data_IF_398196352390
#
_entry.id   IF_398196352390
#
_cell.length_a   1.000
_cell.length_b   1.000
_cell.length_c   1.000
_cell.angle_alpha   90.00
_cell.angle_beta   90.00
_cell.angle_gamma   90.00
#
_symmetry.space_group_name_H-M   'P 1'
#
loop_
_entity.id
_entity.type
_entity.pdbx_description
1 polymer ?
#
# COMPACT_ATOMS: atom_id res chain seq x y z
N UNK A 1 42.26 -24.46 -51.66
CA UNK A 1 42.60 -24.38 -53.03
C UNK A 1 41.30 -24.19 -54.09
N UNK A 2 41.19 -22.47 -54.53
CA UNK A 2 40.28 -22.07 -55.32
C UNK A 2 38.92 -21.33 -55.30
N UNK A 3 38.38 -20.07 -54.89
CA UNK A 3 37.45 -19.47 -54.96
C UNK A 3 36.60 -19.65 -56.37
N UNK A 4 34.90 -19.25 -55.88
CA UNK A 4 34.92 -18.18 -56.86
C UNK A 4 33.45 -18.11 -56.28
N UNK A 5 33.06 -16.34 -56.85
CA UNK A 5 31.88 -16.04 -56.27
C UNK A 5 30.62 -15.91 -57.52
N UNK A 6 29.58 -15.31 -57.20
CA UNK A 6 28.46 -14.29 -57.80
C UNK A 6 28.02 -14.94 -58.77
N UNK A 7 26.58 -14.62 -59.08
CA UNK A 7 25.94 -12.79 -59.09
C UNK A 7 24.96 -12.47 -58.48
N UNK A 8 24.42 -11.04 -58.28
CA UNK A 8 23.68 -10.67 -57.91
C UNK A 8 22.31 -10.50 -58.51
N UNK A 9 21.25 -10.42 -57.57
CA UNK A 9 19.59 -10.05 -58.86
C UNK A 9 19.34 -9.29 -57.26
N UNK A 10 18.88 -8.34 -57.78
CA UNK A 10 17.86 -6.75 -57.19
C UNK A 10 16.79 -6.95 -58.17
N UNK A 11 15.42 -6.41 -57.31
CA UNK A 11 14.37 -6.26 -57.40
C UNK A 11 13.73 -5.08 -56.80
N UNK A 12 13.69 -3.79 -57.06
CA UNK A 12 12.96 -2.90 -55.92
C UNK A 12 11.78 -3.08 -56.37
N UNK A 13 10.14 -2.58 -55.52
CA UNK A 13 9.18 -1.81 -55.78
C UNK A 13 8.36 -1.24 -54.94
N UNK A 14 8.65 -0.21 -54.57
CA UNK A 14 7.88 0.45 -53.77
C UNK A 14 6.31 0.27 -53.82
N UNK A 15 5.58 0.71 -52.64
CA UNK A 15 3.70 1.00 -52.50
C UNK A 15 4.07 1.73 -51.51
N UNK A 16 3.41 2.86 -51.18
CA UNK A 16 3.05 3.90 -50.89
C UNK A 16 1.59 3.52 -49.72
N UNK A 17 1.83 4.51 -48.21
CA UNK A 17 0.98 4.54 -47.38
C UNK A 17 -0.93 4.92 -47.45
N UNK A 18 -1.40 4.40 -46.23
CA UNK A 18 -2.53 4.68 -45.91
C UNK A 18 -2.55 4.53 -44.27
N UNK A 19 -2.67 5.31 -43.22
CA UNK A 19 -3.14 5.46 -42.32
C UNK A 19 -4.05 4.59 -41.55
N UNK A 20 -4.12 5.07 -39.92
CA UNK A 20 -5.09 5.19 -39.78
C UNK A 20 -5.53 3.72 -38.10
N UNK A 21 -5.17 4.09 -37.01
CA UNK A 21 -5.02 3.72 -35.46
C UNK A 21 -4.03 4.17 -34.62
N UNK A 22 -3.84 5.36 -34.64
CA UNK A 22 -2.93 5.96 -33.09
C UNK A 22 -3.80 5.17 -32.44
N UNK A 23 -3.31 4.21 -31.58
CA UNK A 23 -3.97 3.14 -30.32
C UNK A 23 -2.49 3.47 -29.54
N UNK A 24 -1.60 4.50 -29.03
CA UNK A 24 -0.85 4.66 -28.08
C UNK A 24 -1.72 4.70 -26.37
N UNK A 25 -1.76 3.31 -26.27
CA UNK A 25 -1.80 2.76 -25.21
C UNK A 25 -0.19 2.85 -24.20
N UNK A 26 -0.32 3.91 -23.43
CA UNK A 26 0.39 4.37 -22.69
C UNK A 26 1.31 3.55 -22.09
N UNK A 27 2.48 3.34 -22.60
CA UNK A 27 3.72 2.89 -21.73
C UNK A 27 3.70 4.07 -20.49
N UNK A 28 3.03 3.75 -19.77
CA UNK A 28 3.69 4.46 -18.33
C UNK A 28 4.68 3.25 -18.04
N UNK A 29 6.40 3.79 -18.47
CA UNK A 29 7.36 3.43 -17.65
C UNK A 29 7.80 4.03 -16.42
N UNK A 30 7.07 3.81 -15.53
CA UNK A 30 7.49 3.00 -14.05
C UNK A 30 7.59 2.29 -13.43
N UNK A 31 9.07 1.88 -13.77
CA UNK A 31 9.32 0.47 -13.17
C UNK A 31 9.18 0.45 -11.90
N UNK A 32 8.24 0.90 -10.95
CA UNK A 32 8.08 0.64 -9.79
C UNK A 32 7.25 -0.16 -9.40
N UNK A 33 6.64 -1.06 -7.97
CA UNK A 33 5.66 -1.84 -7.65
C UNK A 33 4.50 -0.44 -7.78
N UNK A 34 2.96 -1.36 -7.60
CA UNK A 34 1.95 -0.78 -7.13
C UNK A 34 2.11 -0.08 -5.93
N UNK A 35 2.76 -0.37 -5.06
CA UNK A 35 3.19 0.02 -3.59
C UNK A 35 4.15 0.96 -3.52
N UNK A 36 5.27 0.77 -4.20
CA UNK A 36 6.03 2.10 -4.41
C UNK A 36 5.35 3.31 -4.81
N UNK A 37 4.43 3.01 -5.77
CA UNK A 37 3.98 4.27 -6.74
C UNK A 37 3.19 5.02 -5.68
N UNK A 38 2.35 4.38 -5.06
CA UNK A 38 1.53 4.88 -3.82
C UNK A 38 2.17 5.32 -2.77
N UNK A 39 3.89 5.24 -1.93
CA UNK A 39 4.53 5.61 -1.16
C UNK A 39 5.20 7.25 -1.88
N UNK A 40 5.14 7.09 -3.12
CA UNK A 40 5.04 8.52 -4.08
C UNK A 40 4.39 9.43 -3.45
N UNK A 41 3.26 9.09 -3.09
CA UNK A 41 1.79 9.94 -2.78
C UNK A 41 1.82 10.54 -1.69
N UNK A 42 2.95 9.84 -0.45
CA UNK A 42 2.65 10.21 1.01
C UNK A 42 4.11 11.51 1.13
N UNK A 43 3.76 12.20 1.92
CA UNK A 43 4.86 13.05 2.21
C UNK A 43 5.99 12.28 3.23
N UNK A 44 7.41 12.97 2.79
CA UNK A 44 8.48 12.33 3.71
C UNK A 44 8.45 12.92 5.38
N UNK A 45 7.26 13.85 5.60
CA UNK A 45 7.13 13.92 7.25
C UNK A 45 6.42 12.80 7.50
N UNK A 46 5.78 11.85 7.00
CA UNK A 46 4.90 11.09 7.48
C UNK A 46 6.09 9.90 8.37
N UNK A 47 7.30 10.13 8.01
CA UNK A 47 8.30 8.77 8.33
C UNK A 47 8.04 8.13 9.36
N UNK A 48 7.29 8.99 10.44
CA UNK A 48 7.26 8.19 11.93
C UNK A 48 6.17 7.89 11.78
N UNK A 49 5.21 8.31 11.20
CA UNK A 49 3.69 7.42 11.39
C UNK A 49 3.34 5.98 10.90
N UNK A 50 2.52 5.26 11.16
CA UNK A 50 2.15 3.89 10.94
C UNK A 50 1.45 4.35 9.42
N UNK A 51 2.41 3.52 8.47
CA UNK A 51 1.64 3.46 7.01
C UNK A 51 0.85 2.22 6.54
N UNK A 52 -0.69 2.02 5.99
CA UNK A 52 -1.34 1.15 5.73
C UNK A 52 -1.45 1.33 4.28
N UNK A 53 -1.39 0.20 3.90
CA UNK A 53 -1.71 0.61 1.76
C UNK A 53 -2.39 -0.87 1.21
N UNK A 54 -3.26 -0.39 0.43
CA UNK A 54 -4.26 -1.39 -0.12
C UNK A 54 -4.55 -1.34 -1.76
N UNK A 55 -4.10 -2.03 -2.40
CA UNK A 55 -4.30 -2.43 -3.69
C UNK A 55 -5.51 -3.30 -4.00
N UNK A 56 -6.87 -1.71 -3.97
CA UNK A 56 -8.15 -1.64 -3.94
C UNK A 56 -8.99 -2.80 -4.81
N UNK A 57 -8.67 -2.74 -6.28
CA UNK A 57 -9.29 -3.56 -7.04
C UNK A 57 -8.66 -5.22 -6.69
N UNK A 58 -7.78 -5.40 -5.88
CA UNK A 58 -7.29 -6.95 -6.01
C UNK A 58 -8.05 -7.55 -4.71
N UNK A 59 -8.31 -5.96 -3.40
CA UNK A 59 -8.61 -6.59 -2.35
C UNK A 59 -10.37 -7.34 -2.53
N UNK A 60 -10.93 -6.25 -3.24
CA UNK A 60 -12.13 -6.35 -3.94
C UNK A 60 -12.61 -8.06 -4.21
N UNK A 61 -11.79 -8.45 -5.32
CA UNK A 61 -12.07 -10.01 -5.64
C UNK A 61 -11.53 -10.48 -4.95
N UNK A 62 -10.39 -10.76 -3.96
CA UNK A 62 -10.23 -11.92 -2.75
C UNK A 62 -11.73 -11.50 -1.74
N UNK A 63 -11.91 -10.32 -1.20
CA UNK A 63 -13.27 -10.06 -0.89
C UNK A 63 -14.34 -10.93 -1.53
N UNK A 64 -14.66 -10.57 -2.62
CA UNK A 64 -15.43 -11.69 -3.47
C UNK A 64 -15.21 -13.40 -3.45
N UNK A 65 -13.97 -13.59 -3.33
CA UNK A 65 -13.32 -15.26 -3.12
C UNK A 65 -13.81 -15.62 -1.67
N UNK A 66 -13.19 -15.04 -1.07
CA UNK A 66 -13.75 -15.64 0.43
C UNK A 66 -13.63 -14.50 1.61
N UNK A 67 -14.42 -13.99 1.95
CA UNK A 67 -15.01 -12.51 2.91
C UNK A 67 -14.94 -13.12 3.77
N UNK A 68 -14.76 -14.35 4.83
CA UNK A 68 -14.41 -14.58 5.79
C UNK A 68 -12.85 -14.19 6.35
N UNK A 69 -11.76 -14.95 5.26
CA UNK A 69 -10.68 -14.92 5.47
C UNK A 69 -10.21 -13.22 5.12
N UNK A 70 -10.70 -12.74 4.19
CA UNK A 70 -10.30 -11.17 3.89
C UNK A 70 -11.56 -10.24 4.22
N UNK A 71 -12.00 -10.24 4.65
CA UNK A 71 -13.38 -9.39 5.93
C UNK A 71 -12.20 -7.98 6.56
N UNK A 72 -11.09 -8.37 6.59
CA UNK A 72 -10.07 -6.54 6.71
C UNK A 72 -10.25 -5.61 5.91
N UNK A 73 -10.50 -6.49 4.63
CA UNK A 73 -9.27 -5.68 2.80
C UNK A 73 -10.92 -4.77 2.71
N UNK A 74 -11.77 -5.74 2.72
CA UNK A 74 -13.07 -5.11 2.35
C UNK A 74 -13.61 -4.01 2.66
N UNK A 75 -13.26 -3.28 3.70
CA UNK A 75 -13.45 -1.65 4.11
C UNK A 75 -12.64 -0.95 3.61
N UNK A 76 -11.66 -1.06 2.73
CA UNK A 76 -10.88 0.09 2.14
C UNK A 76 -9.82 0.49 3.33
N UNK A 77 -9.57 -0.65 4.80
CA UNK A 77 -8.82 -0.25 5.55
C UNK A 77 -8.35 1.54 5.95
N UNK A 78 -9.52 2.19 6.12
CA UNK A 78 -9.91 3.54 6.50
C UNK A 78 -10.52 3.66 7.95
N UNK A 79 -10.35 4.25 8.87
CA UNK A 79 -11.50 4.60 9.59
C UNK A 79 -12.68 5.03 9.94
N UNK A 80 -12.49 5.65 8.78
CA UNK A 80 -14.30 5.87 8.94
C UNK A 80 -14.91 5.28 8.01
N UNK A 81 -14.62 4.03 8.09
CA UNK A 81 -15.53 2.73 7.52
C UNK A 81 -15.52 1.39 8.42
N UNK A 82 -14.32 1.99 9.37
CA UNK A 82 -14.10 1.07 10.70
C UNK A 82 -15.04 1.25 11.86
N UNK A 83 -14.33 2.76 12.48
CA UNK A 83 -14.77 2.76 13.73
C UNK A 83 -16.67 3.72 13.85
N UNK A 84 -17.20 4.24 12.63
CA UNK A 84 -18.20 5.04 12.41
C UNK A 84 -19.31 3.64 12.62
N UNK A 85 -19.05 2.23 13.14
CA UNK A 85 -19.45 1.34 12.74
C UNK A 85 -20.55 1.28 11.41
N UNK A 86 -19.41 1.24 10.56
CA UNK A 86 -20.42 1.06 8.92
C UNK A 86 -21.10 -0.05 8.83
N UNK A 87 -22.55 0.16 9.11
CA UNK A 87 -23.49 -1.34 9.23
C UNK A 87 -23.96 -1.93 8.02
N UNK A 88 -23.77 -1.27 7.26
CA UNK A 88 -24.00 -1.88 5.66
C UNK A 88 -24.82 -0.98 4.94
N UNK A 89 -24.84 0.05 5.15
CA UNK A 89 -25.25 0.78 4.44
C UNK A 89 -24.77 1.13 2.97
N UNK A 90 -24.90 2.02 2.08
CA UNK A 90 -24.67 2.66 0.87
C UNK A 90 -23.59 3.47 0.72
N UNK A 91 -21.84 2.81 0.60
CA UNK A 91 -20.91 3.39 0.98
C UNK A 91 -21.12 4.70 -0.08
N UNK A 92 -22.00 4.51 -1.14
CA UNK A 92 -21.80 5.69 -2.29
C UNK A 92 -23.43 6.41 -1.47
N UNK A 93 -24.57 6.19 -1.18
CA UNK A 93 -25.30 6.74 -0.30
C UNK A 93 -24.84 7.89 0.85
N UNK A 94 -23.97 7.44 1.68
CA UNK A 94 -23.18 7.93 2.93
C UNK A 94 -21.79 8.49 2.55
N UNK A 95 -21.14 8.26 1.69
CA UNK A 95 -19.62 9.23 1.37
C UNK A 95 -19.29 9.40 0.14
N UNK A 96 -20.63 8.85 -1.35
CA UNK A 96 -20.59 9.93 -2.01
C UNK A 96 -19.90 9.19 -3.41
N UNK A 97 -19.09 8.27 -3.31
CA UNK A 97 -18.27 6.57 -3.60
C UNK A 97 -18.54 5.68 -2.99
N UNK A 98 -18.03 4.61 -3.92
CA UNK A 98 -17.95 3.23 -3.56
C UNK A 98 -16.67 2.94 -3.76
N UNK A 99 -16.45 1.07 -3.73
CA UNK A 99 -14.66 0.37 -4.07
C UNK A 99 -14.29 -0.01 -4.92
N UNK A 100 -15.40 0.65 -5.88
CA UNK A 100 -14.93 0.48 -7.40
C UNK A 100 -14.44 1.84 -8.01
N UNK A 101 -14.76 3.06 -7.30
CA UNK A 101 -14.47 4.46 -7.38
C UNK A 101 -13.05 4.70 -6.69
N UNK A 102 -12.09 3.71 -6.07
CA UNK A 102 -10.90 3.82 -5.54
C UNK A 102 -10.15 2.21 -6.25
N UNK A 103 -8.90 2.89 -6.50
CA UNK A 103 -7.97 1.62 -6.77
C UNK A 103 -6.79 1.81 -5.83
N UNK A 104 -6.39 2.91 -4.91
CA UNK A 104 -5.74 2.73 -4.15
C UNK A 104 -6.07 3.40 -2.55
N UNK A 105 -5.94 2.65 -1.55
CA UNK A 105 -6.38 3.39 -0.09
C UNK A 105 -4.82 3.40 0.47
N UNK A 106 -4.63 4.74 1.56
CA UNK A 106 -3.60 4.70 2.24
C UNK A 106 -4.33 5.27 3.57
N UNK A 107 -3.96 5.01 4.62
CA UNK A 107 -3.72 5.40 6.17
C UNK A 107 -2.79 5.70 6.37
N UNK A 108 -2.88 6.93 7.24
CA UNK A 108 -1.43 7.03 7.42
C UNK A 108 -1.83 7.53 9.41
N UNK A 109 -0.72 7.21 10.42
CA UNK A 109 -1.04 8.09 11.42
C UNK A 109 -2.12 7.09 12.14
N UNK A 110 -2.96 8.30 12.68
CA UNK A 110 -4.34 7.82 13.47
C UNK A 110 -5.40 8.07 12.99
N UNK A 111 -5.82 8.04 11.64
CA UNK A 111 -6.88 8.15 10.74
C UNK A 111 -6.61 9.18 9.71
N UNK A 112 -5.94 9.97 9.15
CA UNK A 112 -5.64 10.44 8.39
C UNK A 112 -5.57 9.44 6.70
N UNK A 113 -6.13 10.06 5.67
CA UNK A 113 -6.26 9.14 4.70
C UNK A 113 -6.21 9.42 3.46
N UNK A 114 -5.40 8.67 2.54
CA UNK A 114 -6.01 8.64 0.89
C UNK A 114 -6.07 8.17 0.17
N UNK A 115 -7.50 8.22 -0.45
CA UNK A 115 -7.79 7.47 -0.67
C UNK A 115 -7.60 7.93 -2.76
N UNK A 116 -7.11 6.97 -3.92
CA UNK A 116 -6.47 7.24 -5.38
C UNK A 116 -7.91 6.42 -6.14
N UNK A 117 -8.38 7.13 -7.33
CA UNK A 117 -9.24 6.66 -8.18
C UNK A 117 -10.46 7.45 -8.76
N UNK A 118 -11.39 7.58 -8.83
CA UNK A 118 -11.99 8.12 -10.14
C UNK A 118 -13.37 8.75 -9.32
N UNK A 119 -13.36 10.06 -8.58
CA UNK A 119 -14.49 10.47 -7.81
C UNK A 119 -15.08 11.54 -8.58
N UNK A 120 -16.73 11.70 -8.07
CA UNK A 120 -17.60 12.44 -8.57
C UNK A 120 -17.18 13.96 -7.01
N UNK A 121 -16.82 14.60 -7.19
CA UNK A 121 -16.71 15.55 -6.46
C UNK A 121 -17.99 16.24 -5.57
N UNK A 122 -18.97 16.37 -6.81
CA UNK A 122 -20.62 17.02 -6.66
C UNK A 122 -21.13 15.73 -5.76
N UNK A 123 -21.08 14.13 -5.78
CA UNK A 123 -21.95 13.79 -5.69
C UNK A 123 -21.06 13.41 -3.95
N UNK A 124 -19.88 13.66 -3.72
CA UNK A 124 -19.51 13.23 -2.85
C UNK A 124 -19.60 14.28 -1.29
N UNK A 125 -19.19 15.71 -2.59
CA UNK A 125 -19.65 17.28 -1.59
C UNK A 125 -21.08 17.05 -0.90
N UNK A 126 -22.51 16.55 -1.84
CA UNK A 126 -23.76 16.05 -1.35
C UNK A 126 -23.92 15.31 -0.32
N UNK A 127 -22.93 14.20 -0.21
CA UNK A 127 -22.84 13.42 0.84
C UNK A 127 -22.64 13.96 1.84
N UNK A 128 -21.15 14.47 1.87
CA UNK A 128 -20.99 15.50 3.17
C UNK A 128 -21.65 16.13 3.91
N UNK A 129 -22.10 17.06 2.62
CA UNK A 129 -23.24 18.10 3.20
C UNK A 129 -24.46 17.31 4.34
N UNK A 130 -25.08 16.42 3.71
CA UNK A 130 -26.06 15.19 4.56
C UNK A 130 -25.19 15.24 6.16
N UNK A 131 -24.04 14.90 6.08
CA UNK A 131 -23.43 14.61 7.06
C UNK A 131 -22.95 15.76 8.38
N UNK A 132 -23.34 17.18 7.59
CA UNK A 132 -23.13 18.16 8.52
C UNK A 132 -21.80 18.92 8.23
N UNK A 133 -20.64 18.68 6.81
CA UNK A 133 -20.04 18.97 6.85
C UNK A 133 -20.29 20.43 5.48
N UNK A 134 -19.58 21.51 5.93
CA UNK A 134 -19.56 22.83 5.11
C UNK A 134 -18.82 23.36 4.54
N UNK A 135 -18.46 23.19 3.13
CA UNK A 135 -17.58 23.84 1.87
C UNK A 135 -16.96 24.64 2.39
N UNK A 136 -15.23 24.62 2.78
CA UNK A 136 -14.26 25.84 2.34
C UNK A 136 -14.14 25.95 1.12
N UNK A 137 -13.82 27.18 0.65
CA UNK A 137 -13.28 27.13 -0.67
C UNK A 137 -11.53 27.12 -0.78
N UNK A 138 -11.50 26.47 -1.43
CA UNK A 138 -9.76 26.43 -2.48
C UNK A 138 -9.91 26.44 -3.82
N UNK A 139 -8.93 26.88 -4.68
CA UNK A 139 -8.84 27.10 -5.99
C UNK A 139 -9.00 25.65 -6.99
N UNK A 140 -10.15 25.41 -7.22
CA UNK A 140 -10.68 24.28 -7.91
C UNK A 140 -11.42 22.87 -7.21
N UNK A 141 -10.04 22.97 -6.12
CA UNK A 141 -10.70 21.47 -5.19
C UNK A 141 -11.66 22.06 -3.87
N UNK A 142 -12.35 20.79 -4.08
CA UNK A 142 -13.27 20.73 -2.88
C UNK A 142 -13.01 20.55 -1.64
N UNK A 143 -12.56 21.44 -0.70
CA UNK A 143 -12.70 21.40 0.64
C UNK A 143 -13.44 21.19 1.45
N UNK A 144 -14.20 20.15 2.45
CA UNK A 144 -15.08 20.00 3.29
C UNK A 144 -14.27 20.09 4.70
N UNK A 145 -15.54 20.71 5.86
CA UNK A 145 -15.21 20.49 7.20
C UNK A 145 -16.40 20.56 7.98
N UNK A 146 -16.17 19.62 8.67
CA UNK A 146 -16.95 19.44 10.41
C UNK A 146 -16.37 20.19 11.76
N UNK A 147 -17.71 20.67 12.44
CA UNK A 147 -16.99 21.22 13.51
C UNK A 147 -16.27 20.08 14.38
N UNK A 148 -14.93 20.01 15.09
CA UNK A 148 -14.85 19.26 15.71
C UNK A 148 -13.59 17.97 15.24
N UNK A 149 -12.34 18.93 14.15
CA UNK A 149 -11.19 18.36 13.48
C UNK A 149 -11.37 17.43 12.56
N UNK A 150 -12.07 17.09 11.97
CA UNK A 150 -12.45 16.18 10.40
C UNK A 150 -12.53 17.01 9.19
N UNK A 151 -12.06 17.08 8.45
CA UNK A 151 -11.47 17.64 7.41
C UNK A 151 -11.68 16.51 5.97
N UNK A 152 -12.01 16.83 5.04
CA UNK A 152 -12.22 16.30 3.56
C UNK A 152 -11.72 17.18 2.38
N UNK A 153 -10.67 16.65 1.62
CA UNK A 153 -10.47 16.97 0.23
C UNK A 153 -10.89 16.42 -0.93
N UNK A 154 -11.51 16.90 -1.82
CA UNK A 154 -11.49 15.67 -3.00
C UNK A 154 -11.51 16.58 -4.18
N UNK A 155 -10.91 15.94 -5.25
CA UNK A 155 -10.58 16.36 -6.44
C UNK A 155 -11.27 15.08 -7.49
N UNK A 156 -11.39 15.39 -8.76
CA UNK A 156 -11.67 14.21 -9.50
C UNK A 156 -11.06 12.92 -9.23
N UNK A 157 -9.64 12.86 -8.98
CA UNK A 157 -8.68 11.50 -8.92
C UNK A 157 -8.11 11.18 -7.03
N UNK A 158 -8.57 12.20 -6.21
CA UNK A 158 -7.98 11.74 -5.34
C UNK A 158 -8.94 12.06 -3.82
N UNK A 159 -9.12 11.60 -2.58
CA UNK A 159 -9.98 12.39 -1.32
C UNK A 159 -8.77 11.85 -0.60
N UNK A 160 -8.71 12.83 -0.01
CA UNK A 160 -8.15 13.05 1.21
C UNK A 160 -8.76 13.24 2.57
N UNK A 161 -8.95 12.66 3.72
CA UNK A 161 -9.23 12.79 5.18
C UNK A 161 -7.99 13.21 6.06
N UNK A 162 -8.21 14.11 6.53
CA UNK A 162 -7.54 14.78 7.66
C UNK A 162 -8.04 14.56 8.87
N UNK A 163 -7.42 13.90 9.63
CA UNK A 163 -7.38 13.70 11.45
C UNK A 163 -6.44 14.74 11.98
N UNK A 164 -7.15 15.55 13.07
CA UNK A 164 -6.53 15.81 14.39
C UNK A 164 -5.11 15.28 14.65
N UNK A 165 -3.93 16.12 14.48
CA UNK A 165 -2.63 15.17 15.17
C UNK A 165 -2.01 14.01 14.15
N UNK A 166 -2.52 14.46 13.13
CA UNK A 166 -1.88 13.60 12.08
C UNK A 166 -1.15 14.21 10.67
N UNK A 167 0.06 13.52 9.91
CA UNK A 167 0.60 14.13 9.07
C UNK A 167 -0.46 14.81 7.89
N UNK A 168 -0.30 16.09 7.49
CA UNK A 168 -1.04 16.66 6.50
C UNK A 168 -0.75 16.11 5.08
N UNK A 169 -2.08 15.23 4.88
CA UNK A 169 -1.74 14.95 3.16
C UNK A 169 -1.93 15.85 2.62
N UNK A 170 -1.68 15.28 0.97
CA UNK A 170 -2.33 16.75 -0.07
C UNK A 170 -2.52 16.13 -1.15
N UNK A 171 -3.82 16.82 -2.01
CA UNK A 171 -4.13 15.97 -3.52
C UNK A 171 -3.10 15.73 -4.15
N UNK A 172 -2.14 16.83 -4.35
CA UNK A 172 -1.50 16.85 -5.18
C UNK A 172 -0.08 15.54 -4.69
N UNK A 173 1.03 15.60 -5.45
CA UNK A 173 2.00 14.87 -5.28
C UNK A 173 3.25 15.73 -4.28
N UNK A 174 3.58 15.53 -3.15
CA UNK A 174 4.69 15.55 -2.38
C UNK A 174 6.43 16.13 -3.03
N UNK A 175 6.81 17.47 -3.00
CA UNK A 175 8.50 17.28 -3.24
C UNK A 175 9.34 16.32 -2.93
N UNK A 176 9.21 15.70 -1.61
CA UNK A 176 9.67 14.58 -1.19
C UNK A 176 8.90 13.50 -0.63
N UNK A 177 8.97 12.41 -0.69
CA UNK A 177 8.18 11.39 -0.10
C UNK A 177 8.59 10.45 -0.15
N UNK A 178 7.71 9.31 0.47
CA UNK A 178 8.44 8.04 1.56
C UNK A 178 9.32 7.38 0.52
N UNK A 179 8.93 7.19 -0.68
CA UNK A 179 9.58 6.18 -1.74
C UNK A 179 10.80 6.66 -1.78
N UNK A 180 11.05 7.91 -1.47
CA UNK A 180 12.77 8.61 -1.42
C UNK A 180 13.59 8.49 -0.42
N UNK A 181 12.88 7.76 0.68
CA UNK A 181 13.24 7.35 1.77
C UNK A 181 14.24 6.04 1.42
N UNK A 182 15.39 5.39 1.66
CA UNK A 182 16.45 4.54 1.39
C UNK A 182 15.45 3.50 2.11
N UNK A 183 15.08 3.34 3.53
CA UNK A 183 14.44 2.31 4.42
C UNK A 183 13.36 1.97 3.73
N UNK A 184 12.44 2.79 3.14
CA UNK A 184 11.12 2.58 2.48
C UNK A 184 11.23 2.16 1.37
N UNK A 185 12.41 2.36 0.49
CA UNK A 185 12.28 1.78 -0.72
C UNK A 185 13.06 0.45 -0.30
N UNK A 186 13.86 0.10 0.43
CA UNK A 186 14.46 -1.27 0.77
C UNK A 186 12.99 -2.32 1.15
N UNK A 187 12.44 -1.62 2.11
CA UNK A 187 11.74 -2.42 3.15
C UNK A 187 10.48 -2.67 1.95
N UNK A 188 10.08 -1.52 1.23
CA UNK A 188 8.88 -1.93 0.03
C UNK A 188 9.62 -3.12 -1.01
N UNK A 189 10.96 -3.36 -1.62
CA UNK A 189 11.49 -3.72 -2.18
C UNK A 189 11.55 -5.09 -1.75
N UNK A 190 11.32 -5.65 -0.57
CA UNK A 190 11.65 -6.69 0.24
C UNK A 190 10.10 -7.66 0.13
N UNK A 191 9.55 -6.48 0.41
CA UNK A 191 7.77 -6.89 0.45
C UNK A 191 7.43 -7.27 -0.70
N UNK A 192 7.74 -6.62 -1.87
CA UNK A 192 7.41 -6.92 -3.29
C UNK A 192 6.13 -6.77 -3.94
N UNK A 193 5.57 -6.97 -5.21
CA UNK A 193 4.07 -6.21 -5.20
C UNK A 193 3.16 -7.61 -4.35
N UNK A 194 3.02 -6.21 -2.95
CA UNK A 194 2.06 -6.57 -1.99
C UNK A 194 0.79 -6.26 -2.33
N UNK A 195 -0.49 -6.61 -2.12
CA UNK A 195 -1.84 -6.30 -2.54
C UNK A 195 -2.33 -5.26 -1.26
N UNK A 196 -1.71 -5.48 -0.13
CA UNK A 196 -1.46 -4.97 0.71
C UNK A 196 -0.25 -4.32 1.87
N UNK A 197 0.22 -3.40 2.34
CA UNK A 197 1.47 -4.01 3.25
C UNK A 197 1.23 -2.35 4.53
N UNK A 198 1.71 -2.66 5.68
CA UNK A 198 1.62 -1.87 6.66
C UNK A 198 3.09 -1.61 7.09
N UNK A 199 3.38 -0.32 6.38
CA UNK A 199 4.76 -0.27 7.65
C UNK A 199 4.44 0.31 9.06
N UNK A 200 5.62 0.48 10.05
CA UNK A 200 5.52 0.54 11.30
C UNK A 200 6.50 1.68 11.46
N UNK A 201 6.21 2.98 11.17
CA UNK A 201 6.79 4.29 11.03
C UNK A 201 8.55 4.04 11.84
N UNK A 202 9.43 5.08 11.65
CA UNK A 202 10.80 5.14 12.13
C UNK A 202 10.75 5.59 13.45
N UNK A 203 11.24 4.64 14.59
CA UNK A 203 11.44 5.39 16.05
C UNK A 203 12.44 5.68 16.40
N UNK A 204 12.19 7.10 16.87
CA UNK A 204 13.81 7.96 17.05
C UNK A 204 14.15 7.01 18.41
N UNK A 205 14.19 6.47 19.07
CA UNK A 205 14.74 5.15 20.67
C UNK A 205 14.53 3.91 20.10
N UNK A 206 14.14 3.31 18.87
CA UNK A 206 14.50 2.00 18.40
C UNK A 206 16.25 2.24 17.82
N UNK A 207 16.87 1.72 18.32
CA UNK A 207 18.34 1.39 17.77
C UNK A 207 18.44 0.47 16.86
N UNK A 208 17.35 -0.49 17.47
CA UNK A 208 17.58 -2.24 16.25
C UNK A 208 17.73 -1.94 15.59
N UNK A 209 15.73 -1.84 15.06
CA UNK A 209 15.38 -2.10 13.66
C UNK A 209 15.15 -0.34 13.68
N UNK A 210 15.52 -0.08 12.01
CA UNK A 210 15.43 1.00 11.46
C UNK A 210 13.92 1.20 11.36
N UNK A 211 13.64 0.51 10.35
CA UNK A 211 11.64 0.48 9.56
C UNK A 211 11.75 -0.63 9.35
N UNK A 212 9.88 -1.18 9.58
CA UNK A 212 9.69 -2.46 9.73
C UNK A 212 8.51 -2.64 8.79
N UNK A 213 8.08 -3.85 7.82
CA UNK A 213 6.76 -3.49 7.42
C UNK A 213 6.18 -4.85 7.28
N UNK A 214 4.83 -4.87 7.01
CA UNK A 214 4.47 -6.35 6.79
C UNK A 214 3.71 -6.28 5.25
N UNK A 215 3.83 -7.24 4.63
CA UNK A 215 2.86 -7.05 3.04
C UNK A 215 2.11 -8.27 2.72
N UNK A 216 0.93 -8.59 2.28
CA UNK A 216 0.20 -9.06 1.38
C UNK A 216 0.94 -9.57 0.35
N UNK A 217 1.49 -10.94 -0.70
CA UNK A 217 1.24 -10.60 -1.88
C UNK A 217 0.31 -12.24 -1.94
N UNK A 218 -0.13 -12.35 -3.37
CA UNK A 218 -0.81 -13.35 -3.87
C UNK A 218 0.25 -14.39 -4.91
N UNK A 219 0.84 -15.29 -4.97
CA UNK A 219 1.20 -16.42 -5.45
C UNK A 219 0.72 -16.42 -7.32
N UNK A 220 1.16 -17.05 -8.08
CA UNK A 220 0.25 -17.19 -9.00
C UNK A 220 -1.13 -18.09 -9.08
N UNK A 221 -1.06 -18.97 -8.03
CA UNK A 221 -2.36 -19.82 -8.22
C UNK A 221 -3.07 -19.49 -6.90
N UNK A 222 -2.95 -18.01 -6.93
CA UNK A 222 -3.93 -17.31 -6.16
C UNK A 222 -3.97 -17.57 -4.60
N UNK A 223 -2.74 -18.73 -3.99
CA UNK A 223 -2.82 -18.34 -2.80
C UNK A 223 -2.24 -17.30 -2.27
N UNK A 224 -2.23 -16.51 -1.06
CA UNK A 224 -2.20 -15.77 -0.34
C UNK A 224 -1.23 -15.78 0.88
N UNK A 225 -0.34 -15.13 0.68
CA UNK A 225 0.86 -15.14 2.12
C UNK A 225 0.98 -13.57 2.90
N UNK A 226 1.87 -13.48 3.56
CA UNK A 226 2.52 -12.66 3.89
C UNK A 226 3.86 -12.62 4.15
N UNK A 227 4.53 -11.63 4.18
CA UNK A 227 6.12 -11.56 4.73
C UNK A 227 6.60 -10.00 5.96
N UNK A 228 6.92 -10.22 6.56
CA UNK A 228 7.59 -9.27 7.54
C UNK A 228 8.82 -9.09 6.68
N UNK A 229 9.13 -7.67 6.61
CA UNK A 229 10.76 -7.16 6.21
C UNK A 229 10.71 -5.94 7.55
N UNK A 230 12.20 -6.85 8.03
CA UNK A 230 12.51 -5.70 8.86
C UNK A 230 13.99 -5.05 9.21
N UNK A 231 14.29 -3.71 8.42
CA UNK A 231 15.77 -3.38 8.08
C UNK A 231 16.44 -2.58 9.50
N UNK A 232 17.43 -3.25 9.88
CA UNK A 232 18.13 -3.05 11.37
C UNK A 232 19.48 -1.97 11.34
N UNK A 233 19.82 -1.95 11.75
CA UNK A 233 20.91 -0.35 12.02
C UNK A 233 21.95 -1.23 11.95
N UNK A 234 22.71 -2.26 12.37
CA UNK A 234 23.38 -3.45 12.20
C UNK A 234 23.38 -4.60 12.19
N UNK A 235 24.20 -5.62 11.85
CA UNK A 235 24.36 -7.21 12.12
C UNK A 235 24.08 -7.45 13.52
N UNK A 236 24.23 -6.96 14.86
CA UNK A 236 24.28 -7.08 15.89
C UNK A 236 22.69 -7.14 16.41
N UNK A 237 22.09 -6.18 15.61
CA UNK A 237 20.35 -5.91 15.64
C UNK A 237 19.96 -6.80 15.22
N UNK A 238 20.42 -7.25 13.83
CA UNK A 238 19.79 -7.92 13.15
C UNK A 238 19.76 -9.44 14.04
N UNK A 239 20.65 -9.61 14.10
CA UNK A 239 20.69 -11.15 15.16
C UNK A 239 20.18 -11.35 16.31
N UNK A 240 19.64 -10.24 16.59
CA UNK A 240 19.09 -9.90 17.93
C UNK A 240 17.57 -9.93 17.92
N UNK A 241 16.67 -9.31 16.43
CA UNK A 241 15.63 -9.44 16.08
C UNK A 241 15.39 -10.77 15.92
N UNK A 242 16.17 -11.19 14.85
CA UNK A 242 16.18 -12.76 14.68
C UNK A 242 15.82 -13.94 15.54
N UNK A 243 16.51 -13.71 16.94
CA UNK A 243 16.26 -14.24 17.71
C UNK A 243 14.90 -14.11 18.70
N UNK A 244 14.76 -12.95 18.35
CA UNK A 244 13.43 -12.26 19.24
C UNK A 244 12.12 -12.95 18.43
N UNK A 245 11.94 -13.02 16.99
CA UNK A 245 10.81 -13.59 15.52
C UNK A 245 11.35 -14.96 15.92
N UNK A 246 12.49 -16.03 15.84
CA UNK A 246 12.77 -16.96 15.78
C UNK A 246 11.75 -18.18 17.62
N UNK A 247 11.40 -17.12 18.29
CA UNK A 247 10.76 -17.36 19.70
C UNK A 247 9.11 -17.22 19.54
N UNK A 248 8.61 -16.68 18.50
CA UNK A 248 7.49 -16.56 17.72
C UNK A 248 7.12 -17.66 17.05
N UNK A 249 8.13 -18.33 16.51
CA UNK A 249 8.05 -19.69 15.25
C UNK A 249 8.19 -21.01 16.36
N UNK A 250 8.23 -20.86 17.60
CA UNK A 250 8.45 -22.36 18.28
C UNK A 250 6.85 -23.20 17.97
N UNK A 251 7.07 -24.26 18.41
CA UNK A 251 5.67 -25.05 18.28
C UNK A 251 4.85 -24.56 19.59
N UNK A 252 3.79 -24.44 19.43
CA UNK A 252 2.73 -23.77 20.01
C UNK A 252 2.41 -22.58 19.58
N UNK A 253 2.85 -21.53 19.06
CA UNK A 253 3.00 -19.96 18.79
C UNK A 253 2.07 -20.01 17.47
N UNK A 254 1.86 -18.79 17.57
CA UNK A 254 1.09 -18.17 16.17
C UNK A 254 1.72 -18.60 14.80
N UNK A 255 2.98 -18.36 15.13
CA UNK A 255 3.98 -18.65 13.24
C UNK A 255 4.66 -19.59 13.37
N UNK A 256 4.39 -20.97 14.17
CA UNK A 256 4.98 -21.77 14.53
C UNK A 256 5.41 -22.34 13.08
N UNK A 257 7.21 -23.00 13.21
CA UNK A 257 7.61 -23.28 11.34
C UNK A 257 7.82 -22.74 10.70
N UNK A 258 7.33 -21.10 11.17
CA UNK A 258 8.08 -20.32 9.86
C UNK A 258 9.37 -20.09 10.25
N UNK A 259 10.22 -19.89 8.73
CA UNK A 259 11.34 -19.48 8.84
C UNK A 259 11.74 -18.39 8.95
N UNK A 260 13.18 -17.72 9.71
CA UNK A 260 13.88 -16.47 10.12
C UNK A 260 14.37 -16.20 9.51
N UNK A 261 15.15 -15.26 8.89
CA UNK A 261 16.20 -14.89 7.98
C UNK A 261 16.82 -13.81 7.92
N UNK A 262 18.26 -14.07 8.03
CA UNK A 262 19.02 -12.29 7.95
C UNK A 262 19.47 -12.24 6.84
N UNK A 263 19.27 -11.36 6.68
CA UNK A 263 19.86 -10.85 5.32
C UNK A 263 21.83 -10.84 5.31
N UNK A 264 22.53 -10.11 4.32
CA UNK A 264 23.68 -9.39 4.37
C UNK A 264 24.53 -8.05 4.58
N UNK A 265 25.15 -7.75 4.72
CA UNK A 265 25.59 -5.59 4.47
C UNK A 265 25.31 -5.37 6.01
N UNK A 266 25.92 -3.88 5.70
CA UNK A 266 26.02 -3.23 7.12
C UNK A 266 24.51 -3.35 7.95
N UNK A 267 23.82 -2.89 7.09
CA UNK A 267 22.07 -2.68 7.68
C UNK A 267 21.26 -4.07 6.84
N UNK A 268 21.34 -5.43 7.95
CA UNK A 268 20.74 -6.50 7.47
C UNK A 268 19.42 -6.10 7.46
N UNK A 269 18.54 -6.87 6.45
CA UNK A 269 16.86 -6.98 6.74
C UNK A 269 16.93 -8.59 7.20
N UNK A 270 15.90 -8.43 8.50
CA UNK A 270 15.32 -9.46 8.66
C UNK A 270 14.43 -9.93 8.12
N UNK A 271 14.05 -10.94 7.68
CA UNK A 271 13.13 -11.61 7.23
C UNK A 271 12.21 -12.83 7.80
N UNK A 272 11.04 -12.94 7.34
CA UNK A 272 10.10 -14.02 8.17
C UNK A 272 8.26 -14.24 7.04
N UNK A 273 7.84 -14.93 6.57
CA UNK A 273 7.05 -15.06 5.64
C UNK A 273 5.83 -16.60 5.96
N UNK A 274 4.69 -16.36 6.22
CA UNK A 274 3.75 -17.53 6.64
C UNK A 274 2.55 -17.41 5.23
N UNK A 275 2.30 -18.24 5.08
CA UNK A 275 0.84 -18.72 4.61
C UNK A 275 -0.32 -17.86 5.54
N UNK A 276 -1.01 -17.01 4.53
CA UNK A 276 -2.30 -16.72 5.36
C UNK A 276 -3.71 -17.93 5.21
N UNK A 277 -4.61 -17.77 6.18
CA UNK A 277 -5.80 -19.15 6.47
C UNK A 277 -6.29 -17.90 7.15
N UNK A 278 -7.97 -18.89 6.98
CA UNK A 278 -9.02 -18.83 7.96
C UNK A 278 -8.96 -18.43 9.41
N UNK A 279 -8.03 -18.81 9.69
CA UNK A 279 -7.78 -18.72 11.84
C UNK A 279 -7.35 -17.38 11.83
N UNK A 280 -8.16 -16.91 12.43
CA UNK A 280 -8.49 -15.42 12.74
C UNK A 280 -6.44 -14.94 12.93
N UNK A 281 -5.50 -15.59 13.56
CA UNK A 281 -4.39 -15.72 13.48
C UNK A 281 -3.37 -15.51 12.64
N UNK A 282 -4.02 -15.76 10.88
CA UNK A 282 -2.86 -15.80 10.21
C UNK A 282 -4.27 -15.38 8.93
N UNK A 283 -5.35 -14.26 9.09
CA UNK A 283 -6.11 -13.62 8.10
C UNK A 283 -5.00 -12.41 7.94
N UNK A 284 -4.72 -11.96 6.58
CA UNK A 284 -4.05 -10.70 6.10
C UNK A 284 -4.73 -9.46 6.81
N UNK A 285 -3.81 -8.46 7.23
CA UNK A 285 -3.65 -7.40 8.35
C UNK A 285 -4.96 -7.75 9.85
N UNK A 286 -4.40 -9.41 9.97
CA UNK A 286 -5.27 -9.56 11.27
C UNK A 286 -4.39 -8.77 12.38
N UNK A 287 -3.94 -6.86 12.61
CA UNK A 287 -3.11 -6.11 13.36
C UNK A 287 -3.05 -6.89 15.00
N UNK A 288 -4.16 -7.08 15.11
CA UNK A 288 -4.00 -7.31 17.13
C UNK A 288 -3.21 -8.54 16.76
N UNK A 289 -2.85 -9.61 16.17
CA UNK A 289 -1.71 -10.70 16.55
C UNK A 289 -0.58 -10.13 15.62
N UNK A 290 -0.34 -9.29 14.21
CA UNK A 290 0.35 -9.18 13.73
C UNK A 290 1.47 -8.41 14.39
N UNK A 291 0.94 -7.45 15.30
CA UNK A 291 1.20 -6.61 15.52
C UNK A 291 2.61 -6.91 16.71
N UNK A 292 2.42 -8.67 17.17
CA UNK A 292 3.11 -9.22 18.27
C UNK A 292 4.66 -9.28 17.71
N UNK A 293 4.45 -9.34 16.31
CA UNK A 293 5.80 -9.04 15.62
C UNK A 293 6.91 -7.95 15.83
N UNK A 294 5.89 -6.33 15.01
CA UNK A 294 6.83 -5.26 15.73
C UNK A 294 6.92 -5.35 17.40
N UNK A 295 6.17 -5.59 18.12
CA UNK A 295 6.44 -5.18 19.44
C UNK A 295 7.30 -6.85 19.75
N UNK A 296 7.96 -7.61 19.38
CA UNK A 296 8.33 -8.39 19.57
C UNK A 296 10.15 -8.32 19.32
N UNK A 297 10.27 -7.40 18.01
CA UNK A 297 11.70 -6.86 17.47
C UNK A 297 11.98 -6.03 18.52
N UNK A 298 11.43 -5.02 19.12
CA UNK A 298 11.99 -3.49 20.31
C UNK A 298 12.17 -4.09 21.67
N UNK A 299 11.91 -5.29 22.03
CA UNK A 299 12.32 -5.99 23.07
C UNK A 299 13.82 -6.37 23.33
#
# INVERSE_FOLDING_TARGET
MRNSAGPLGAVVLAGVMAAGATGCSSDDGGSGSHLTRALRTLPASADREGVTYIDVPTARKLCAKDRKQYMVLCGLGIQELTELGYRGGSLKGDWGFDDKDVDTSLMVGNGSSRLAGKFDTETISRAMKKRGYRAATHDGDVSLRKSGATAVDVSGTVRVTHQSKSPKLTLTTPDRTLADDEAYATVSTCMGDAYEATFYGKRKTSHSVVLSGIGGRLADDGSSSEKLCALTSSRKAAEKTATALRKETEPGRAYAGTKVTVGGGDTPLVTMSWKNSREMSHRPMANNQTLSLPYAMIK
#
